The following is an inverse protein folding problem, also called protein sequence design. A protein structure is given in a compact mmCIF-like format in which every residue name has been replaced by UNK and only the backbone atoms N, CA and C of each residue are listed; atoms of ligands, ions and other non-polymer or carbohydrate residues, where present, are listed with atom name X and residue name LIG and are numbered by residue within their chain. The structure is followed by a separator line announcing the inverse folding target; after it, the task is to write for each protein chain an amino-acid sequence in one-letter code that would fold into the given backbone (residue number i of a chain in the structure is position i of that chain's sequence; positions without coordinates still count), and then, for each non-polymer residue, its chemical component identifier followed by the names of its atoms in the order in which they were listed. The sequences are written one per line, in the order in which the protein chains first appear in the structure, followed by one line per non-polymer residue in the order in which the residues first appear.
data_IF_727581817102
#
_entry.id   IF_727581817102
#
_cell.length_a   1.000
_cell.length_b   1.000
_cell.length_c   1.000
_cell.angle_alpha   90.00
_cell.angle_beta   90.00
_cell.angle_gamma   90.00
#
_symmetry.space_group_name_H-M   'P 1'
#
loop_
_entity.id
_entity.type
_entity.pdbx_description
1 polymer ?
#
# COMPACT_ATOMS: atom_id res chain seq x y z
N UNK A 1 7.93 -17.81 -2.65
CA UNK A 1 7.65 -16.12 -2.38
C UNK A 1 7.20 -15.56 -4.16
N UNK A 2 9.27 -15.28 -4.51
CA UNK A 2 8.94 -14.54 -5.76
C UNK A 2 8.64 -15.58 -7.12
N UNK A 3 9.42 -16.83 -7.04
CA UNK A 3 9.06 -17.97 -7.72
C UNK A 3 7.07 -18.12 -8.16
N UNK A 4 6.60 -17.67 -7.20
CA UNK A 4 5.18 -18.11 -6.81
C UNK A 4 5.02 -17.16 -8.13
N UNK A 5 5.02 -15.82 -7.52
CA UNK A 5 4.75 -14.88 -7.94
C UNK A 5 5.12 -14.87 -9.65
N UNK A 6 6.14 -14.98 -10.63
CA UNK A 6 6.67 -15.35 -11.60
C UNK A 6 5.96 -16.32 -12.55
N UNK A 7 5.34 -17.59 -11.74
CA UNK A 7 4.05 -18.14 -11.96
C UNK A 7 3.17 -17.46 -12.51
N UNK A 8 2.60 -16.97 -11.08
CA UNK A 8 1.16 -16.44 -11.32
C UNK A 8 0.50 -15.16 -12.15
N UNK A 9 2.08 -14.48 -12.36
CA UNK A 9 2.00 -13.36 -13.66
C UNK A 9 1.86 -13.84 -14.85
N UNK A 10 2.79 -14.83 -15.30
CA UNK A 10 3.12 -15.57 -16.35
C UNK A 10 1.16 -15.86 -16.96
N UNK A 11 0.75 -16.60 -16.12
CA UNK A 11 -0.63 -17.56 -16.10
C UNK A 11 -1.24 -16.55 -16.35
N UNK A 12 -1.60 -15.26 -15.42
CA UNK A 12 -2.67 -14.83 -15.21
C UNK A 12 -3.18 -13.07 -16.10
N UNK A 13 -2.20 -12.77 -16.94
CA UNK A 13 -2.30 -11.32 -17.30
C UNK A 13 -2.45 -10.45 -16.55
N UNK A 14 -1.88 -10.18 -15.48
CA UNK A 14 -1.77 -9.48 -14.15
C UNK A 14 -1.40 -8.30 -14.36
N UNK A 15 -1.91 -7.42 -14.52
CA UNK A 15 -1.46 -5.71 -14.16
C UNK A 15 -1.60 -4.89 -12.99
N UNK A 16 -1.71 -6.00 -12.42
CA UNK A 16 -1.88 -4.70 -10.83
C UNK A 16 -1.36 -5.99 -9.88
N UNK A 17 -0.67 -5.72 -8.96
CA UNK A 17 -0.26 -5.96 -7.78
C UNK A 17 -0.84 -5.29 -6.58
N UNK A 18 -1.15 -5.69 -5.67
CA UNK A 18 -1.34 -4.67 -4.49
C UNK A 18 -0.30 -5.61 -3.06
N UNK A 19 0.33 -4.86 -2.80
CA UNK A 19 1.01 -5.14 -1.54
C UNK A 19 0.37 -4.55 0.24
N UNK A 20 0.36 -5.75 0.88
CA UNK A 20 0.10 -5.22 2.32
C UNK A 20 1.55 -5.06 2.89
N UNK A 21 1.60 -3.75 2.98
CA UNK A 21 2.62 -3.29 3.98
C UNK A 21 2.41 -3.33 5.58
N UNK A 22 3.57 -3.49 6.49
CA UNK A 22 3.71 -3.47 7.88
C UNK A 22 3.67 -2.43 8.47
N UNK A 23 4.31 -1.08 7.91
CA UNK A 23 4.77 0.37 7.88
C UNK A 23 5.77 -0.07 9.30
N UNK A 24 6.83 -1.23 9.15
CA UNK A 24 8.12 -1.23 9.23
C UNK A 24 8.34 -1.99 10.49
N UNK A 25 7.05 -2.91 10.65
CA UNK A 25 7.53 -4.08 12.02
C UNK A 25 8.37 -5.05 10.85
N UNK A 26 8.04 -5.22 9.46
CA UNK A 26 9.33 -6.12 8.32
C UNK A 26 9.88 -5.15 7.63
N UNK A 27 11.11 -5.49 6.92
CA UNK A 27 11.65 -4.93 5.95
C UNK A 27 10.99 -4.61 4.64
N UNK A 28 9.73 -3.97 4.73
CA UNK A 28 9.14 -3.83 3.71
C UNK A 28 9.60 -3.33 2.23
N UNK A 29 10.78 -2.39 2.30
CA UNK A 29 11.60 -1.76 1.58
C UNK A 29 12.07 -2.77 0.40
N UNK A 30 12.67 -4.23 1.34
CA UNK A 30 13.41 -5.49 0.53
C UNK A 30 12.51 -6.10 -0.36
N UNK A 31 10.95 -5.93 0.28
CA UNK A 31 10.21 -6.99 -0.53
C UNK A 31 9.70 -5.98 -1.59
N UNK A 32 9.43 -5.02 -1.36
CA UNK A 32 8.95 -4.17 -2.32
C UNK A 32 10.24 -3.75 -3.87
N UNK A 33 11.26 -4.22 -3.35
CA UNK A 33 12.09 -4.04 -4.00
C UNK A 33 12.03 -5.91 -5.09
N UNK A 34 12.09 -6.62 -4.42
CA UNK A 34 12.00 -7.64 -5.47
C UNK A 34 11.02 -7.88 -6.11
N UNK A 35 9.53 -7.53 -5.55
CA UNK A 35 8.71 -7.46 -6.19
C UNK A 35 8.52 -6.29 -7.40
N UNK A 36 9.02 -5.26 -7.33
CA UNK A 36 9.63 -4.41 -8.70
C UNK A 36 10.39 -4.46 -9.37
N UNK A 37 10.98 -5.46 -9.10
CA UNK A 37 12.52 -6.48 -10.22
C UNK A 37 11.56 -7.09 -10.69
N UNK A 38 10.65 -7.79 -10.42
CA UNK A 38 9.82 -9.23 -10.97
C UNK A 38 8.56 -8.81 -11.79
N UNK A 39 7.60 -7.79 -11.10
CA UNK A 39 6.43 -7.21 -11.93
C UNK A 39 7.15 -6.71 -13.15
N UNK A 40 8.23 -5.31 -12.88
CA UNK A 40 8.81 -4.45 -14.04
C UNK A 40 7.52 -3.46 -13.95
N UNK A 41 6.70 -2.55 -13.02
CA UNK A 41 5.78 -1.63 -12.82
C UNK A 41 5.93 -0.44 -13.72
N UNK A 42 4.81 -0.07 -14.18
CA UNK A 42 5.20 1.29 -15.18
C UNK A 42 5.08 2.16 -13.83
N UNK A 43 4.17 2.52 -13.09
CA UNK A 43 3.35 3.00 -11.99
C UNK A 43 3.52 2.29 -10.53
N UNK A 44 4.25 2.92 -9.79
CA UNK A 44 3.99 3.11 -8.13
C UNK A 44 3.02 3.61 -7.61
N UNK A 45 1.68 2.88 -6.63
CA UNK A 45 1.03 3.94 -6.17
C UNK A 45 1.28 3.56 -4.66
N UNK A 46 1.21 4.73 -3.77
CA UNK A 46 2.13 4.68 -2.13
C UNK A 46 0.92 5.39 -1.34
N UNK A 47 0.16 4.69 -0.31
CA UNK A 47 -0.76 5.00 0.56
C UNK A 47 -0.13 6.18 1.31
N UNK A 48 0.89 6.42 2.24
CA UNK A 48 1.86 7.44 2.78
C UNK A 48 1.44 8.77 2.36
N UNK A 49 2.02 8.53 0.95
CA UNK A 49 2.04 10.30 0.04
C UNK A 49 0.34 10.60 -0.02
N UNK A 50 -0.34 10.10 0.62
CA UNK A 50 -1.86 10.80 0.45
C UNK A 50 -2.80 11.25 -1.17
N UNK A 51 -3.10 12.27 -0.67
CA UNK A 51 -3.80 12.62 -2.34
C UNK A 51 -2.95 13.43 -3.07
N UNK A 52 -1.26 13.22 -2.85
CA UNK A 52 -0.46 13.66 -3.51
C UNK A 52 -0.23 13.77 -5.03
N UNK A 53 -0.09 14.62 -6.09
CA UNK A 53 -0.06 14.29 -7.62
C UNK A 53 1.49 13.25 -8.09
N UNK A 54 1.23 13.05 -8.89
CA UNK A 54 2.35 12.22 -9.31
C UNK A 54 3.95 12.73 -9.35
N UNK A 55 4.59 12.16 -8.46
CA UNK A 55 6.26 12.74 -8.77
C UNK A 55 7.14 11.96 -9.41
N UNK A 56 7.57 12.52 -10.24
CA UNK A 56 8.68 12.43 -11.40
C UNK A 56 9.97 12.74 -11.04
N UNK A 57 11.16 12.20 -11.56
CA UNK A 57 12.47 12.85 -11.38
C UNK A 57 12.75 14.08 -10.67
N UNK A 58 12.24 15.34 -11.25
CA UNK A 58 12.49 16.33 -10.47
C UNK A 58 12.32 16.58 -9.31
N UNK A 59 11.06 16.06 -9.29
CA UNK A 59 10.07 16.20 -7.66
C UNK A 59 10.23 15.64 -7.14
N UNK A 60 10.73 14.30 -7.06
CA UNK A 60 11.38 13.04 -6.36
C UNK A 60 12.88 13.77 -5.80
N UNK A 61 13.41 13.86 -6.49
CA UNK A 61 14.89 14.55 -5.97
C UNK A 61 14.35 15.98 -4.69
N UNK A 62 13.72 17.06 -5.22
CA UNK A 62 13.01 18.21 -4.31
C UNK A 62 12.51 17.09 -3.42
N UNK A 63 11.68 16.12 -3.53
CA UNK A 63 10.85 15.37 -1.88
C UNK A 63 12.18 15.06 -1.12
N UNK A 64 13.21 14.28 -1.80
CA UNK A 64 14.11 13.66 -0.65
C UNK A 64 15.30 14.81 -0.28
N UNK A 65 15.13 15.73 -0.53
CA UNK A 65 16.08 17.16 -0.15
C UNK A 65 15.59 17.39 1.55
N UNK A 66 13.63 17.35 1.61
CA UNK A 66 13.39 17.70 3.23
C UNK A 66 13.98 17.20 4.34
N UNK A 67 14.34 17.29 5.17
CA UNK A 67 14.52 17.24 6.62
C UNK A 67 13.80 16.31 6.93
N UNK A 68 14.36 14.72 7.69
CA UNK A 68 13.16 13.53 7.70
C UNK A 68 11.95 13.90 9.05
N UNK A 69 12.66 14.87 10.01
CA UNK A 69 11.57 15.55 10.96
C UNK A 69 10.98 16.09 10.64
N UNK A 70 10.57 16.45 9.60
CA UNK A 70 9.97 17.52 9.18
C UNK A 70 8.65 16.37 8.75
N UNK A 71 7.28 17.75 8.88
CA UNK A 71 5.85 17.07 8.78
C UNK A 71 5.77 17.08 6.86
N UNK A 72 5.31 15.62 6.54
CA UNK A 72 4.90 15.83 5.07
C UNK A 72 3.14 15.95 5.61
N UNK A 73 2.51 15.50 6.56
CA UNK A 73 1.10 15.90 6.85
C UNK A 73 0.73 15.58 8.41
N UNK A 74 -0.11 15.64 8.32
CA UNK A 74 -1.21 14.94 10.44
C UNK A 74 -0.36 14.02 10.02
N UNK A 75 0.01 12.64 9.35
CA UNK A 75 -0.05 11.00 9.81
C UNK A 75 1.29 10.75 9.62
N UNK A 76 2.50 11.84 8.76
CA UNK A 76 3.68 11.13 8.59
C UNK A 76 4.32 12.36 8.39
N UNK A 77 5.86 11.83 8.33
CA UNK A 77 7.11 12.58 8.23
C UNK A 77 7.44 12.22 6.84
N UNK A 78 8.55 13.36 6.26
CA UNK A 78 9.60 13.37 5.00
C UNK A 78 10.08 11.95 5.36
N UNK A 79 10.66 11.92 6.68
CA UNK A 79 11.36 10.47 6.93
C UNK A 79 10.80 9.20 6.83
N UNK A 80 9.52 9.00 6.97
CA UNK A 80 8.50 7.79 6.70
C UNK A 80 8.34 7.36 5.45
N UNK A 81 8.24 8.38 4.48
CA UNK A 81 8.48 8.08 2.74
C UNK A 81 9.56 7.94 2.42
N UNK A 82 10.96 8.46 2.77
CA UNK A 82 11.95 8.55 2.17
C UNK A 82 12.39 6.99 1.55
N UNK A 83 12.34 6.23 2.38
CA UNK A 83 12.75 4.70 1.67
C UNK A 83 11.78 4.77 0.43
N UNK A 84 10.61 4.23 0.74
CA UNK A 84 9.88 3.88 -0.40
C UNK A 84 10.09 5.45 -1.95
N UNK A 85 10.31 6.55 -1.83
CA UNK A 85 10.50 7.46 -2.80
C UNK A 85 11.78 7.11 -3.17
N UNK A 86 12.41 7.12 -2.39
CA UNK A 86 14.10 6.52 -3.00
C UNK A 86 14.43 5.41 -3.76
N UNK A 87 13.10 4.36 -3.17
CA UNK A 87 12.92 3.03 -4.01
C UNK A 87 12.30 3.04 -5.35
N UNK A 88 11.25 4.46 -5.75
CA UNK A 88 10.43 4.51 -7.20
C UNK A 88 11.57 5.73 -7.56
N UNK A 89 13.12 6.11 -7.02
CA UNK A 89 13.63 6.51 -7.85
C UNK A 89 14.77 5.69 -8.35
N UNK A 90 15.37 5.31 -7.63
CA UNK A 90 16.33 3.89 -7.80
C UNK A 90 15.67 3.18 -9.37
N UNK A 91 14.92 2.94 -9.69
CA UNK A 91 13.84 2.32 -10.51
C UNK A 91 13.08 3.19 -11.46
N UNK A 92 13.61 4.36 -11.45
CA UNK A 92 12.85 5.55 -12.25
C UNK A 92 11.34 5.27 -12.46
N UNK A 93 10.45 4.77 -11.55
CA UNK A 93 9.17 4.59 -11.44
C UNK A 93 8.45 6.21 -10.83
N UNK A 94 7.90 6.24 -11.77
CA UNK A 94 6.56 7.70 -11.47
C UNK A 94 5.64 6.63 -9.74
N UNK A 95 6.13 7.57 -8.84
CA UNK A 95 5.08 7.40 -8.23
C UNK A 95 3.70 8.13 -7.51
N UNK A 96 2.60 8.17 -7.22
CA UNK A 96 1.37 8.49 -6.72
C UNK A 96 1.10 8.52 -5.64
N UNK A 97 0.71 9.17 -4.98
CA UNK A 97 -0.35 9.19 -3.64
C UNK A 97 -1.41 8.90 -3.99
N UNK A 98 -1.95 7.60 -2.65
CA UNK A 98 -3.61 6.88 -3.41
C UNK A 98 -4.16 6.66 -1.84
N UNK A 99 -4.23 7.50 -1.24
CA UNK A 99 -4.85 8.06 0.19
C UNK A 99 -5.58 9.07 -0.11
N UNK A 100 -6.34 9.62 1.11
CA UNK A 100 -6.92 11.00 1.30
C UNK A 100 -6.24 11.30 1.89
N UNK A 101 -6.24 13.24 2.05
CA UNK A 101 -5.49 13.59 2.86
C UNK A 101 -5.64 13.42 4.15
N UNK A 102 -4.49 13.53 4.95
CA UNK A 102 -4.16 13.25 6.54
C UNK A 102 -4.68 11.62 7.23
N UNK A 103 -5.10 10.92 5.64
CA UNK A 103 -5.84 9.96 5.91
C UNK A 103 -7.45 9.78 6.55
N UNK A 104 -8.01 11.39 6.20
CA UNK A 104 -9.43 11.85 6.60
C UNK A 104 -9.45 12.36 8.06
N UNK A 105 -8.21 12.40 8.89
CA UNK A 105 -8.10 12.98 10.27
C UNK A 105 -7.75 14.22 10.04
N UNK A 106 -8.72 14.92 11.39
CA UNK A 106 -8.68 16.42 11.34
C UNK A 106 -7.25 16.57 12.40
N UNK A 107 -7.52 15.78 13.59
CA UNK A 107 -6.21 15.98 14.65
C UNK A 107 -5.80 14.49 15.22
N UNK A 108 -4.39 14.88 15.24
CA UNK A 108 -3.62 14.03 15.42
C UNK A 108 -4.05 13.05 16.77
N UNK A 109 -4.50 14.14 18.05
CA UNK A 109 -4.66 12.95 19.17
C UNK A 109 -5.37 11.97 19.23
N UNK A 110 -6.42 11.34 18.49
CA UNK A 110 -7.01 10.40 18.40
C UNK A 110 -6.04 9.20 17.75
N UNK A 111 -5.12 9.27 17.19
CA UNK A 111 -3.76 8.55 16.93
C UNK A 111 -3.55 7.87 18.07
N UNK A 112 -3.00 8.88 19.19
CA UNK A 112 -2.62 8.43 20.34
C UNK A 112 -3.42 7.90 21.56
N UNK A 113 -4.76 7.54 21.34
CA UNK A 113 -5.80 6.93 21.77
C UNK A 113 -5.26 5.45 21.86
N UNK A 114 -5.23 4.77 23.49
CA UNK A 114 -5.52 3.42 23.18
C UNK A 114 -6.23 2.64 23.71
N UNK A 115 -7.50 3.59 23.77
CA UNK A 115 -8.96 2.93 23.25
C UNK A 115 -10.00 4.03 22.88
N UNK A 116 -11.10 3.91 21.83
CA UNK A 116 -11.69 4.66 21.50
C UNK A 116 -13.13 4.79 21.77
N UNK A 117 -13.73 5.72 22.24
CA UNK A 117 -15.31 4.91 22.36
C UNK A 117 -16.07 4.80 21.32
N UNK A 118 -17.44 3.83 21.80
CA UNK A 118 -18.03 3.88 20.53
C UNK A 118 -18.18 4.58 19.16
N UNK A 119 -18.08 6.12 19.36
CA UNK A 119 -18.72 6.64 18.75
C UNK A 119 -17.46 6.91 17.65
N UNK A 120 -16.06 7.20 18.28
CA UNK A 120 -15.24 6.85 17.85
C UNK A 120 -14.72 5.88 16.62
N UNK A 121 -14.97 4.84 17.43
CA UNK A 121 -14.93 3.77 16.32
C UNK A 121 -16.10 4.00 15.68
N UNK A 122 -17.15 4.17 15.23
CA UNK A 122 -17.71 4.22 14.27
C UNK A 122 -17.14 5.52 13.44
N UNK A 123 -17.06 6.98 13.95
CA UNK A 123 -15.83 7.36 12.72
C UNK A 123 -14.81 6.66 11.96
N UNK A 124 -13.70 6.09 13.00
CA UNK A 124 -13.04 5.50 12.12
C UNK A 124 -13.27 4.22 10.99
N UNK A 125 -13.89 3.39 11.66
CA UNK A 125 -14.64 2.51 10.39
C UNK A 125 -15.13 3.49 8.99
N UNK A 126 -15.93 3.85 9.34
CA UNK A 126 -16.45 5.46 8.01
C UNK A 126 -15.50 6.25 7.21
N UNK A 127 -14.31 6.79 8.45
CA UNK A 127 -13.08 7.07 7.45
C UNK A 127 -12.12 5.98 6.45
N UNK A 128 -12.02 4.87 7.47
CA UNK A 128 -11.31 3.50 6.71
C UNK A 128 -12.07 3.15 5.33
N UNK A 129 -13.33 3.61 5.17
CA UNK A 129 -14.37 3.15 4.72
C UNK A 129 -13.93 4.15 3.14
N UNK A 130 -14.24 5.15 3.30
CA UNK A 130 -13.47 6.15 2.55
C UNK A 130 -12.33 6.12 1.98
N UNK A 131 -11.50 5.66 2.76
CA UNK A 131 -10.05 5.60 2.27
C UNK A 131 -10.25 4.83 1.52
N UNK A 132 -10.49 2.81 1.66
CA UNK A 132 -10.53 1.97 0.71
C UNK A 132 -10.95 2.40 -0.74
N UNK A 133 -12.23 2.88 -0.76
CA UNK A 133 -12.51 3.27 -1.67
C UNK A 133 -11.77 4.46 -2.76
N UNK A 134 -11.03 5.58 -1.98
CA UNK A 134 -10.46 6.37 -3.00
C UNK A 134 -8.99 5.64 -3.32
N UNK A 135 -8.80 4.54 -2.55
CA UNK A 135 -7.29 3.84 -3.00
C UNK A 135 -7.82 2.92 -4.46
N UNK A 136 -9.21 2.50 -4.34
CA UNK A 136 -9.83 1.19 -5.26
C UNK A 136 -10.16 2.32 -6.82
N UNK A 137 -10.29 3.48 -6.51
CA UNK A 137 -10.52 4.31 -7.25
C UNK A 137 -9.39 5.09 -8.18
N UNK A 138 -8.30 5.48 -7.59
CA UNK A 138 -7.07 5.88 -7.98
C UNK A 138 -6.09 4.45 -8.81
N UNK A 139 -6.35 3.61 -8.09
CA UNK A 139 -5.94 2.43 -8.76
C UNK A 139 -6.78 2.24 -10.07
N UNK A 140 -8.21 2.24 -9.97
CA UNK A 140 -8.42 2.17 -11.32
C UNK A 140 -8.69 2.91 -12.26
N UNK A 141 -8.11 4.25 -11.83
CA UNK A 141 -7.74 5.70 -12.82
C UNK A 141 -6.67 5.29 -13.25
N UNK A 142 -5.86 4.78 -12.63
CA UNK A 142 -3.76 4.41 -12.99
C UNK A 142 -3.48 2.96 -14.01
N UNK A 143 -4.99 2.44 -14.10
CA UNK A 143 -4.69 0.75 -14.46
C UNK A 143 -5.13 0.97 -15.90
N UNK A 144 -4.23 1.98 -16.65
CA UNK A 144 -4.54 1.94 -18.30
C UNK A 144 -4.29 1.00 -19.23
N UNK A 145 -4.71 0.64 -20.48
CA UNK A 145 -4.20 0.07 -21.50
C UNK A 145 -2.62 -0.33 -21.50
N UNK A 146 -1.92 -1.13 -21.20
CA UNK A 146 -0.43 -1.57 -21.31
C UNK A 146 0.61 -0.89 -20.00
N UNK A 147 0.05 -0.64 -18.86
CA UNK A 147 0.30 0.02 -18.23
C UNK A 147 -0.03 -1.25 -17.00
N UNK A 148 1.12 -1.66 -16.33
CA UNK A 148 1.59 -2.18 -15.13
C UNK A 148 1.32 -1.40 -13.84
N UNK A 149 0.43 -1.62 -12.48
CA UNK A 149 0.73 -0.62 -11.57
C UNK A 149 1.33 -1.63 -10.29
N UNK A 150 2.45 -1.26 -9.52
CA UNK A 150 2.12 -1.62 -8.58
C UNK A 150 1.34 -0.90 -7.09
N UNK A 151 0.84 -0.73 -6.19
CA UNK A 151 0.30 -0.75 -5.89
C UNK A 151 0.49 -1.13 -4.31
N UNK A 152 0.97 0.23 -2.90
CA UNK A 152 0.90 -0.53 -2.08
C UNK A 152 0.21 0.35 -0.46
N UNK A 153 -0.02 -0.39 0.41
CA UNK A 153 -1.45 0.05 1.14
C UNK A 153 -0.93 -0.63 2.56
N UNK A 154 -1.79 -0.55 4.11
CA UNK A 154 -1.32 -1.04 5.10
C UNK A 154 -1.91 -2.39 4.95
N UNK A 155 -1.66 -3.58 5.34
CA UNK A 155 -1.91 -5.05 5.49
C UNK A 155 -3.30 -5.12 5.81
N UNK A 156 -3.74 -4.30 6.58
CA UNK A 156 -5.05 -3.81 7.37
C UNK A 156 -6.06 -4.05 6.59
N UNK A 157 -5.93 -2.75 5.57
CA UNK A 157 -6.63 -2.57 3.72
C UNK A 157 -6.94 -3.85 2.86
N UNK A 158 -6.19 -4.86 3.41
CA UNK A 158 -6.11 -6.60 2.39
C UNK A 158 -7.23 -7.13 3.08
N UNK A 159 -8.36 -6.85 4.23
CA UNK A 159 -8.82 -7.92 4.96
C UNK A 159 -10.14 -8.13 3.63
N UNK A 160 -10.89 -9.29 4.08
CA UNK A 160 -11.71 -10.03 3.71
C UNK A 160 -12.89 -9.15 2.55
N UNK A 161 -13.34 -7.78 3.76
CA UNK A 161 -14.63 -7.20 3.14
C UNK A 161 -14.08 -5.87 3.12
N UNK A 162 -12.50 -5.58 2.56
CA UNK A 162 -12.45 -4.22 2.36
C UNK A 162 -12.61 -4.28 0.66
N UNK A 163 -13.59 -2.79 0.49
CA UNK A 163 -14.09 -1.90 -1.06
C UNK A 163 -12.75 -2.47 -1.50
N UNK A 164 -11.32 -1.79 -1.20
CA UNK A 164 -10.09 -2.11 -1.82
C UNK A 164 -10.17 -3.04 -3.10
N UNK A 165 -10.53 -4.08 -2.36
CA UNK A 165 -10.69 -5.81 -2.90
C UNK A 165 -11.45 -5.92 -4.11
N UNK A 166 -12.05 -4.80 -3.95
CA UNK A 166 -13.65 -4.58 -5.08
C UNK A 166 -13.55 -4.22 -6.63
N UNK A 167 -11.93 -4.87 -7.00
CA UNK A 167 -12.03 -4.19 -8.35
C UNK A 167 -12.20 -5.35 -9.37
N UNK A 168 -12.55 -4.49 -10.68
CA UNK A 168 -12.70 -5.71 -12.14
C UNK A 168 -11.72 -6.34 -12.63
N UNK A 169 -10.29 -5.96 -12.66
CA UNK A 169 -9.58 -6.39 -13.14
C UNK A 169 -9.02 -7.94 -12.24
N UNK A 170 -8.75 -8.77 -12.84
CA UNK A 170 -7.64 -9.73 -12.48
C UNK A 170 -6.08 -8.75 -11.74
N UNK A 171 -5.97 -9.24 -10.53
CA UNK A 171 -4.77 -8.42 -9.77
C UNK A 171 -4.59 -9.86 -8.67
N UNK A 172 -3.09 -9.72 -8.33
CA UNK A 172 -2.35 -10.39 -7.03
C UNK A 172 -2.48 -9.12 -5.84
N UNK A 173 -2.97 -9.77 -4.70
CA UNK A 173 -2.13 -9.50 -3.83
C UNK A 173 -1.05 -10.31 -2.89
N UNK A 174 -0.34 -9.45 -2.21
CA UNK A 174 0.68 -10.00 -1.66
C UNK A 174 0.77 -9.17 0.09
N UNK A 175 0.70 -10.41 0.88
CA UNK A 175 0.38 -9.52 2.08
C UNK A 175 1.21 -10.43 3.72
N UNK A 176 1.32 -10.34 4.39
CA UNK A 176 2.23 -10.52 5.66
C UNK A 176 1.30 -11.51 6.41
N UNK A 177 1.91 -13.31 6.60
CA UNK A 177 1.03 -14.01 7.18
C UNK A 177 1.94 -14.52 8.43
N UNK A 178 1.05 -14.88 9.87
CA UNK A 178 1.94 -15.16 11.21
C UNK A 178 1.23 -16.08 11.13
N UNK A 179 1.72 -17.50 11.78
CA UNK A 179 0.80 -18.46 12.00
C UNK A 179 -0.40 -19.42 11.46
N UNK A 180 0.09 -18.82 10.25
CA UNK A 180 -1.04 -19.22 8.92
C UNK A 180 -2.75 -18.52 8.81
N UNK A 181 -2.08 -17.49 9.71
CA UNK A 181 -3.01 -16.16 9.50
C UNK A 181 -2.98 -14.70 8.87
N UNK A 182 -3.83 -13.69 8.50
CA UNK A 182 -3.18 -12.46 8.27
C UNK A 182 -2.86 -11.69 8.83
N UNK A 183 -1.58 -11.21 8.96
CA UNK A 183 -0.71 -10.57 10.34
C UNK A 183 -1.38 -8.83 9.76
N UNK A 184 -1.81 -8.34 10.39
CA UNK A 184 -2.38 -6.81 10.19
C UNK A 184 -1.98 -5.98 11.49
N UNK A 185 -0.98 -6.33 12.33
CA UNK A 185 -0.33 -6.23 13.37
C UNK A 185 0.59 -7.41 14.31
N UNK A 186 1.39 -6.53 14.72
CA UNK A 186 2.63 -7.58 15.71
C UNK A 186 1.81 -8.27 16.61
N UNK A 187 1.72 -9.15 16.82
CA UNK A 187 1.19 -10.09 18.34
C UNK A 187 2.22 -9.71 19.31
N UNK A 188 1.55 -9.94 20.54
CA UNK A 188 2.50 -10.34 21.55
C UNK A 188 3.36 -11.74 21.60
N UNK A 189 4.89 -11.35 21.30
CA UNK A 189 6.18 -11.74 21.13
C UNK A 189 6.30 -12.32 19.93
N UNK A 190 5.91 -11.25 19.46
CA UNK A 190 5.75 -10.68 17.56
C UNK A 190 7.57 -11.33 17.42
N UNK A 191 8.00 -12.50 16.93
CA UNK A 191 8.92 -12.72 15.94
C UNK A 191 9.45 -12.50 14.55
N UNK A 192 9.33 -11.94 13.64
CA UNK A 192 9.74 -11.30 12.29
C UNK A 192 10.53 -12.07 11.81
N UNK A 193 10.97 -13.05 11.98
CA UNK A 193 11.49 -14.02 11.13
C UNK A 193 10.41 -15.50 10.53
N UNK A 194 9.27 -15.61 11.89
CA UNK A 194 8.44 -16.35 11.45
C UNK A 194 7.42 -15.68 10.60
N UNK A 195 7.54 -14.49 10.24
CA UNK A 195 6.55 -14.08 9.15
C UNK A 195 6.72 -14.84 7.50
N UNK A 196 5.93 -15.08 7.24
CA UNK A 196 5.85 -15.41 5.96
C UNK A 196 4.89 -14.26 4.53
N UNK A 197 5.53 -14.54 3.67
CA UNK A 197 4.17 -13.89 2.41
C UNK A 197 3.42 -14.32 1.96
N UNK A 198 2.09 -14.54 1.93
CA UNK A 198 1.12 -15.01 1.13
C UNK A 198 1.01 -14.33 -0.18
N UNK A 199 0.98 -14.64 -1.50
CA UNK A 199 0.06 -14.48 -2.45
C UNK A 199 -0.93 -14.94 -2.84
N UNK A 200 -1.95 -14.14 -3.41
CA UNK A 200 -3.46 -14.47 -3.58
C UNK A 200 -3.68 -13.88 -5.09
N UNK A 201 -4.04 -14.34 -5.75
CA UNK A 201 -5.05 -13.82 -7.16
C UNK A 201 -6.09 -13.63 -7.25
N UNK A 202 -6.43 -12.83 -7.50
CA UNK A 202 -8.09 -12.09 -7.28
C UNK A 202 -8.69 -12.45 -8.71
N UNK A 203 -9.73 -12.46 -9.06
CA UNK A 203 -10.12 -12.27 -10.18
C UNK A 203 -11.45 -11.56 -10.19
N UNK A 204 -11.44 -10.22 -11.09
CA UNK A 204 -12.58 -9.38 -10.83
C UNK A 204 -13.65 -9.94 -11.39
N UNK A 205 -14.89 -9.67 -10.37
CA UNK A 205 -16.20 -10.15 -10.67
C UNK A 205 -16.64 -9.07 -11.88
N UNK A 206 -16.87 -9.79 -13.20
CA UNK A 206 -17.63 -8.93 -14.02
C UNK A 206 -18.85 -8.95 -13.99
N UNK A 207 -19.92 -7.35 -14.11
CA UNK A 207 -20.99 -7.19 -13.62
C UNK A 207 -21.53 -8.22 -14.80
N UNK A 208 -22.49 -9.33 -14.31
CA UNK A 208 -23.11 -9.45 -15.20
C UNK A 208 -24.94 -8.57 -14.81
#
# INVERSE_FOLDING_TARGET
MIEDLKKYLKKNKINLIIYGETHGFLDDSQIQEEIIKVFNPTKFLYEMLEETELLTGKEKKIFLNNPDNKEFSLISTFGDLKKTIFLASKYNLPIVGNDIKNMGWEDKKILAKSKLTKEELRIEKEIIFKREKKQAEIIRKNLKMGEKVFATTGAFHLRKDSPLLNLQENYVIIYPIYSGNQLFAPPKNFDSKKVGLKIKVLYGKKKN
#
